data_IF_416479216826
#
_entry.id   IF_416479216826
#
_cell.length_a   1.000
_cell.length_b   1.000
_cell.length_c   1.000
_cell.angle_alpha   90.00
_cell.angle_beta   90.00
_cell.angle_gamma   90.00
#
_symmetry.space_group_name_H-M   'P 1'
#
loop_
_entity.id
_entity.type
_entity.pdbx_description
1 polymer ?
#
# COMPACT_ATOMS: atom_id res chain seq x y z
N UNK A 1 15.23 -26.83 -18.27
CA UNK A 1 15.49 -27.17 -16.31
C UNK A 1 13.60 -27.23 -16.52
N UNK A 2 13.05 -28.39 -15.99
CA UNK A 2 11.95 -28.86 -16.25
C UNK A 2 11.45 -27.89 -15.62
N UNK A 3 10.40 -27.34 -16.44
CA UNK A 3 9.39 -25.96 -15.61
C UNK A 3 8.09 -26.43 -15.09
N UNK A 4 8.15 -27.17 -13.99
CA UNK A 4 6.73 -27.82 -13.46
C UNK A 4 5.50 -26.59 -13.18
N UNK A 5 4.03 -27.03 -13.16
CA UNK A 5 3.46 -25.87 -12.89
C UNK A 5 2.38 -26.57 -12.23
N UNK A 6 1.88 -25.88 -11.38
CA UNK A 6 0.63 -26.47 -10.67
C UNK A 6 -0.27 -26.09 -11.23
N UNK A 7 -0.98 -26.89 -11.89
CA UNK A 7 -2.76 -26.57 -12.42
C UNK A 7 -3.94 -26.72 -11.47
N UNK A 8 -4.70 -26.00 -11.44
CA UNK A 8 -5.62 -26.18 -10.43
C UNK A 8 -7.10 -26.30 -11.02
N UNK A 9 -7.27 -27.50 -11.83
CA UNK A 9 -9.01 -27.76 -12.14
C UNK A 9 -10.05 -27.68 -11.41
N UNK A 10 -10.66 -26.48 -11.62
CA UNK A 10 -12.18 -26.57 -10.87
C UNK A 10 -13.31 -27.22 -12.25
N UNK A 11 -14.06 -27.83 -11.96
CA UNK A 11 -14.92 -28.20 -12.48
C UNK A 11 -16.01 -28.10 -12.19
N UNK A 12 -16.85 -27.03 -12.60
CA UNK A 12 -18.41 -26.58 -12.28
C UNK A 12 -19.59 -27.42 -12.50
N UNK A 13 -19.19 -28.27 -13.26
CA UNK A 13 -20.10 -29.67 -13.71
C UNK A 13 -20.74 -30.99 -12.68
N UNK A 14 -19.38 -31.12 -12.43
CA UNK A 14 -19.12 -31.80 -10.80
C UNK A 14 -19.04 -31.57 -10.00
N UNK A 15 -18.99 -30.21 -9.87
CA UNK A 15 -18.37 -29.75 -8.25
C UNK A 15 -16.70 -30.04 -7.84
N UNK A 16 -16.34 -30.67 -8.74
CA UNK A 16 -14.95 -31.35 -8.27
C UNK A 16 -13.75 -30.58 -8.49
N UNK A 17 -12.94 -29.79 -7.22
CA UNK A 17 -11.79 -29.29 -7.90
C UNK A 17 -10.44 -30.61 -7.34
N UNK A 18 -9.32 -30.13 -8.31
CA UNK A 18 -8.36 -31.65 -8.52
C UNK A 18 -7.03 -30.27 -8.79
N UNK A 19 -6.21 -30.44 -7.74
CA UNK A 19 -4.68 -30.04 -8.22
C UNK A 19 -3.73 -31.25 -9.31
N UNK A 20 -2.96 -30.80 -10.38
CA UNK A 20 -2.23 -31.30 -10.93
C UNK A 20 -0.94 -30.52 -10.90
N UNK A 21 0.44 -31.58 -10.78
CA UNK A 21 1.40 -30.97 -11.76
C UNK A 21 1.83 -31.78 -13.15
N UNK A 22 1.95 -30.07 -14.04
CA UNK A 22 2.32 -30.75 -15.28
C UNK A 22 3.70 -30.06 -15.45
N UNK A 23 4.84 -30.91 -16.47
CA UNK A 23 5.59 -30.30 -16.98
C UNK A 23 5.35 -29.40 -18.11
N UNK A 24 5.81 -28.17 -18.01
CA UNK A 24 5.25 -27.16 -19.47
C UNK A 24 6.40 -26.11 -19.91
N UNK A 25 6.37 -26.39 -21.45
CA UNK A 25 7.25 -25.36 -22.38
C UNK A 25 6.86 -24.08 -22.19
N UNK A 26 7.92 -23.24 -21.83
CA UNK A 26 7.81 -21.91 -21.99
C UNK A 26 7.64 -21.11 -23.48
N UNK A 27 7.91 -22.17 -24.56
CA UNK A 27 7.50 -21.84 -25.71
C UNK A 27 6.09 -22.18 -26.41
N UNK A 28 5.49 -22.98 -25.31
CA UNK A 28 4.62 -23.33 -26.12
C UNK A 28 3.40 -22.58 -25.46
N UNK A 29 2.00 -22.53 -26.21
CA UNK A 29 0.87 -21.84 -26.07
C UNK A 29 0.15 -22.05 -24.79
N UNK A 30 -1.14 -21.80 -24.38
CA UNK A 30 -2.42 -22.22 -23.48
C UNK A 30 -3.04 -23.66 -24.33
N UNK A 31 -3.32 -23.39 -25.82
CA UNK A 31 -3.73 -24.72 -26.55
C UNK A 31 -3.10 -25.88 -25.67
N UNK A 32 -1.72 -26.04 -26.33
CA UNK A 32 -0.91 -27.05 -25.79
C UNK A 32 -0.92 -27.71 -24.50
N UNK A 33 -0.93 -26.37 -23.35
CA UNK A 33 -1.15 -26.98 -22.06
C UNK A 33 -2.57 -27.50 -21.70
N UNK A 34 -3.70 -26.93 -22.43
CA UNK A 34 -5.26 -27.48 -22.34
C UNK A 34 -5.38 -29.13 -22.78
N UNK A 35 -4.59 -29.35 -24.32
CA UNK A 35 -4.43 -30.84 -24.48
C UNK A 35 -3.83 -31.47 -23.64
N UNK A 36 -2.83 -30.95 -22.93
CA UNK A 36 -1.87 -31.49 -21.41
C UNK A 36 -2.22 -32.47 -20.58
N UNK A 37 -3.52 -31.13 -19.89
CA UNK A 37 -4.38 -31.68 -19.14
C UNK A 37 -5.90 -32.62 -19.52
N UNK A 38 -5.82 -32.65 -21.22
CA UNK A 38 -7.24 -33.88 -21.59
C UNK A 38 -6.63 -34.71 -21.53
N UNK A 39 -5.10 -34.78 -21.79
CA UNK A 39 -4.63 -36.48 -21.98
C UNK A 39 -4.25 -37.19 -20.13
N UNK A 40 -4.64 -35.86 -19.32
CA UNK A 40 -4.93 -36.66 -17.56
C UNK A 40 -5.77 -36.80 -17.54
N UNK A 41 -6.98 -35.76 -17.65
CA UNK A 41 -8.52 -35.86 -17.33
C UNK A 41 -9.65 -36.34 -18.04
N UNK A 42 -9.34 -36.70 -19.20
CA UNK A 42 -10.00 -36.90 -20.05
C UNK A 42 -11.20 -36.21 -20.11
N UNK A 43 -11.33 -35.03 -19.78
CA UNK A 43 -12.07 -33.66 -19.93
C UNK A 43 -11.95 -33.19 -21.58
N UNK A 44 -12.69 -32.53 -22.43
CA UNK A 44 -12.20 -32.24 -23.48
C UNK A 44 -11.79 -30.88 -23.73
N UNK A 45 -10.54 -30.33 -24.05
CA UNK A 45 -9.61 -29.11 -24.14
C UNK A 45 -10.86 -28.06 -24.89
N UNK A 46 -11.57 -28.48 -25.70
CA UNK A 46 -13.01 -27.29 -25.91
C UNK A 46 -13.52 -26.68 -24.93
N UNK A 47 -13.70 -27.86 -23.42
CA UNK A 47 -14.22 -27.58 -22.14
C UNK A 47 -14.12 -26.51 -21.35
N UNK A 48 -12.38 -26.36 -21.54
CA UNK A 48 -11.27 -26.12 -20.37
C UNK A 48 -11.08 -24.51 -20.92
N UNK A 49 -11.36 -23.61 -19.92
CA UNK A 49 -10.90 -22.11 -19.78
C UNK A 49 -10.34 -21.90 -19.20
N UNK A 50 -8.38 -21.40 -19.22
CA UNK A 50 -7.35 -20.91 -18.63
C UNK A 50 -7.71 -19.62 -18.05
N UNK A 51 -7.74 -19.65 -16.89
CA UNK A 51 -7.30 -18.62 -16.23
C UNK A 51 -6.13 -18.32 -15.28
N UNK A 52 -5.78 -17.00 -15.46
CA UNK A 52 -4.25 -16.79 -14.82
C UNK A 52 -4.25 -15.50 -14.27
N UNK A 53 -3.99 -15.24 -13.12
CA UNK A 53 -3.99 -13.82 -12.97
C UNK A 53 -5.64 -13.25 -12.97
N UNK A 54 -6.76 -13.95 -12.76
CA UNK A 54 -7.91 -13.79 -12.35
C UNK A 54 -8.08 -13.45 -13.94
N UNK A 55 -7.79 -13.53 -15.19
CA UNK A 55 -8.24 -12.94 -16.33
C UNK A 55 -8.25 -14.26 -17.35
N UNK A 56 -9.40 -14.67 -18.15
CA UNK A 56 -9.16 -15.25 -19.07
C UNK A 56 -8.49 -15.53 -19.85
N UNK A 57 -7.86 -16.18 -20.65
CA UNK A 57 -6.51 -16.23 -21.36
C UNK A 57 -7.11 -16.78 -22.53
N UNK A 58 -6.16 -16.39 -23.55
CA UNK A 58 -6.61 -16.60 -24.84
C UNK A 58 -5.86 -18.23 -25.65
N UNK A 59 -6.37 -18.92 -26.47
CA UNK A 59 -5.87 -20.06 -26.08
C UNK A 59 -4.74 -19.60 -27.18
N UNK A 60 -4.20 -19.08 -27.66
CA UNK A 60 -3.08 -18.51 -28.45
C UNK A 60 -1.99 -17.88 -28.01
N UNK A 61 -2.40 -17.74 -26.67
CA UNK A 61 -0.88 -16.93 -25.60
C UNK A 61 0.02 -17.84 -25.36
N UNK A 62 1.02 -17.43 -25.25
CA UNK A 62 2.52 -17.88 -25.38
C UNK A 62 2.87 -18.36 -23.46
N UNK A 63 3.75 -19.06 -23.49
CA UNK A 63 3.44 -19.63 -22.16
C UNK A 63 4.73 -18.27 -21.53
N UNK A 64 5.45 -17.98 -21.94
CA UNK A 64 7.02 -17.13 -21.90
C UNK A 64 6.54 -15.82 -21.33
N UNK A 65 5.05 -15.64 -22.42
CA UNK A 65 4.75 -14.38 -21.55
C UNK A 65 4.26 -14.06 -20.10
N UNK A 66 3.91 -14.76 -19.79
CA UNK A 66 2.90 -15.43 -18.53
C UNK A 66 4.09 -15.17 -17.05
N UNK A 67 5.54 -14.57 -17.32
CA UNK A 67 6.30 -15.29 -16.33
C UNK A 67 6.06 -16.29 -15.33
N UNK A 68 5.77 -17.52 -15.40
CA UNK A 68 5.51 -18.33 -14.71
C UNK A 68 6.23 -18.99 -13.99
N UNK A 69 6.38 -18.88 -13.00
CA UNK A 69 8.00 -19.66 -11.70
C UNK A 69 7.19 -20.90 -11.16
N UNK A 70 8.01 -21.37 -10.92
CA UNK A 70 7.67 -23.04 -10.17
C UNK A 70 6.84 -22.95 -9.37
N UNK A 71 6.35 -22.01 -8.52
CA UNK A 71 5.20 -21.77 -7.64
C UNK A 71 3.95 -21.18 -7.92
N UNK A 72 3.75 -20.88 -9.37
CA UNK A 72 2.63 -20.28 -10.06
C UNK A 72 1.46 -21.30 -10.24
N UNK A 73 0.34 -21.09 -9.50
CA UNK A 73 -0.37 -21.64 -9.95
C UNK A 73 -1.38 -21.35 -11.12
N UNK A 74 -1.67 -21.89 -11.99
CA UNK A 74 -2.59 -21.60 -13.11
C UNK A 74 -4.27 -22.74 -12.80
N UNK A 75 -4.99 -21.62 -12.95
CA UNK A 75 -6.58 -22.20 -12.71
C UNK A 75 -7.21 -22.77 -13.99
N UNK A 76 -7.73 -23.38 -14.18
CA UNK A 76 -8.38 -24.08 -15.13
C UNK A 76 -10.00 -24.23 -15.02
N UNK A 77 -10.93 -24.11 -14.96
CA UNK A 77 -12.13 -23.83 -15.08
C UNK A 77 -13.04 -24.21 -15.94
N UNK A 78 -14.12 -25.64 -15.54
CA UNK A 78 -14.75 -25.94 -16.27
C UNK A 78 -16.07 -25.40 -16.56
N UNK A 79 -16.61 -24.81 -17.19
CA UNK A 79 -17.96 -24.05 -16.81
C UNK A 79 -19.58 -24.84 -17.43
N UNK A 80 -20.38 -24.54 -16.53
CA UNK A 80 -21.92 -25.63 -16.64
C UNK A 80 -22.57 -25.58 -18.23
N UNK A 81 -21.67 -24.37 -18.72
CA UNK A 81 -22.38 -24.01 -20.53
C UNK A 81 -21.24 -23.80 -21.03
N UNK A 82 -21.32 -24.43 -21.90
CA UNK A 82 -19.88 -24.11 -23.24
C UNK A 82 -20.76 -22.63 -24.17
N UNK A 83 -20.58 -21.77 -23.56
CA UNK A 83 -20.52 -20.10 -24.41
C UNK A 83 -19.46 -20.33 -25.50
N UNK A 84 -19.61 -20.60 -26.95
CA UNK A 84 -18.91 -20.78 -28.36
C UNK A 84 -18.91 -19.11 -28.12
N UNK A 85 -17.60 -18.63 -27.51
CA UNK A 85 -17.34 -16.87 -27.73
C UNK A 85 -16.65 -17.16 -29.33
N UNK A 86 -16.78 -16.09 -29.80
CA UNK A 86 -16.09 -16.04 -31.82
C UNK A 86 -15.07 -15.38 -31.48
N UNK A 87 -14.03 -15.82 -32.33
CA UNK A 87 -12.43 -15.75 -32.30
C UNK A 87 -12.75 -14.46 -33.20
N UNK A 88 -11.99 -13.44 -32.05
CA UNK A 88 -12.02 -11.93 -33.42
C UNK A 88 -10.49 -12.18 -32.92
N UNK A 89 -9.58 -12.10 -34.75
CA UNK A 89 -8.21 -11.73 -34.60
C UNK A 89 -8.02 -10.29 -34.43
N UNK A 90 -6.82 -10.43 -33.74
CA UNK A 90 -5.98 -9.02 -33.88
C UNK A 90 -4.66 -9.25 -34.56
N UNK A 91 -3.90 -8.05 -35.02
CA UNK A 91 -2.89 -8.01 -35.74
C UNK A 91 -1.82 -8.31 -34.99
N UNK A 92 -0.74 -9.57 -35.38
CA UNK A 92 0.77 -9.44 -34.99
C UNK A 92 1.55 -8.10 -34.79
N UNK A 93 1.87 -7.51 -33.54
CA UNK A 93 2.78 -6.52 -33.66
C UNK A 93 4.27 -7.41 -33.33
N UNK A 94 5.41 -6.98 -34.26
CA UNK A 94 6.46 -6.89 -34.42
C UNK A 94 7.44 -6.96 -32.87
N UNK A 95 8.15 -8.23 -32.85
CA UNK A 95 9.26 -8.08 -31.68
C UNK A 95 10.20 -7.01 -31.91
N UNK A 96 10.00 -6.55 -30.90
CA UNK A 96 11.35 -5.43 -30.17
C UNK A 96 11.12 -6.17 -28.41
N UNK A 97 12.82 -5.96 -28.24
CA UNK A 97 13.19 -6.81 -26.78
C UNK A 97 11.78 -6.02 -25.81
N UNK A 98 10.56 -7.04 -25.70
CA UNK A 98 9.46 -6.71 -24.83
C UNK A 98 9.38 -7.38 -23.20
N UNK A 99 11.37 -7.53 -22.80
CA UNK A 99 10.95 -7.80 -21.58
C UNK A 99 11.58 -6.52 -20.67
N UNK A 100 11.53 -5.41 -20.92
CA UNK A 100 11.33 -4.41 -20.36
C UNK A 100 9.75 -3.70 -20.24
N UNK A 101 9.41 -3.76 -21.31
CA UNK A 101 7.91 -2.85 -21.40
C UNK A 101 7.01 -3.35 -20.68
N UNK A 102 6.13 -2.53 -19.91
CA UNK A 102 5.23 -3.24 -18.98
C UNK A 102 5.23 -4.24 -17.71
N UNK A 103 7.12 -4.01 -17.22
CA UNK A 103 7.34 -4.51 -15.69
C UNK A 103 6.43 -3.67 -14.89
N UNK A 104 6.41 -4.26 -13.67
CA UNK A 104 6.47 -3.36 -12.74
C UNK A 104 7.54 -3.58 -11.82
N UNK A 105 8.14 -2.54 -10.95
CA UNK A 105 9.32 -2.76 -10.07
C UNK A 105 8.79 -2.90 -8.40
N UNK A 106 10.13 -3.64 -7.91
CA UNK A 106 9.24 -3.43 -6.34
C UNK A 106 10.68 -3.74 -5.71
N UNK A 107 10.83 -3.21 -4.10
CA UNK A 107 11.77 -3.51 -3.51
C UNK A 107 11.35 -5.10 -2.43
N UNK A 108 12.16 -5.83 -2.90
CA UNK A 108 12.13 -7.16 -2.17
C UNK A 108 13.18 -7.17 -0.91
N UNK A 109 13.09 -7.33 0.32
CA UNK A 109 13.12 -7.55 0.96
C UNK A 109 14.19 -8.83 1.28
N UNK A 110 13.52 -9.55 0.67
CA UNK A 110 14.45 -10.80 0.50
C UNK A 110 15.92 -10.90 -0.18
N UNK A 111 15.61 -10.05 -1.52
CA UNK A 111 16.69 -9.87 -2.63
C UNK A 111 17.71 -8.36 -2.00
N UNK A 112 17.04 -7.71 -0.96
CA UNK A 112 17.49 -6.46 -0.49
C UNK A 112 18.17 -5.76 -1.87
N UNK A 113 17.06 -5.97 -2.41
CA UNK A 113 17.25 -4.75 -3.96
C UNK A 113 16.06 -4.31 -4.69
N UNK A 114 16.02 -3.30 -5.49
CA UNK A 114 15.24 -3.06 -6.73
C UNK A 114 14.91 -4.41 -7.54
N UNK A 115 13.91 -4.88 -7.71
CA UNK A 115 13.50 -6.31 -8.31
C UNK A 115 12.36 -6.05 -9.32
N UNK A 116 12.68 -6.68 -10.74
CA UNK A 116 10.85 -7.07 -11.22
C UNK A 116 9.97 -7.62 -10.06
N UNK A 117 9.05 -7.37 -10.50
CA UNK A 117 7.73 -7.50 -9.87
C UNK A 117 6.76 -8.05 -10.46
N UNK A 118 5.82 -8.84 -10.29
CA UNK A 118 4.50 -9.17 -11.02
C UNK A 118 3.41 -8.90 -10.13
N UNK A 119 2.14 -8.71 -10.35
CA UNK A 119 1.07 -8.47 -9.76
C UNK A 119 0.19 -9.98 -9.80
N UNK A 120 -0.17 -10.15 -8.33
CA UNK A 120 -1.02 -11.33 -8.25
C UNK A 120 -2.45 -10.81 -7.67
N UNK A 121 -3.27 -11.69 -7.99
CA UNK A 121 -4.75 -11.25 -7.75
C UNK A 121 -4.78 -12.59 -6.32
N UNK A 122 -6.14 -11.74 -5.39
CA UNK A 122 -5.94 -12.89 -4.59
C UNK A 122 -7.68 -12.46 -4.36
N UNK A 123 -8.27 -13.53 -3.40
CA UNK A 123 -9.78 -13.13 -2.82
C UNK A 123 -9.92 -12.61 -1.45
N UNK A 124 -9.80 -11.03 -1.29
CA UNK A 124 -9.71 -10.47 -0.06
C UNK A 124 -10.83 -11.78 1.77
N UNK A 125 -11.25 -12.14 1.03
CA UNK A 125 -11.94 -12.58 2.32
C UNK A 125 -11.12 -14.56 2.82
N UNK A 126 -10.47 -14.89 1.47
CA UNK A 126 -10.16 -16.64 2.02
C UNK A 126 -8.89 -16.55 1.40
N UNK A 127 -8.27 -15.18 0.67
CA UNK A 127 -6.87 -15.34 0.07
C UNK A 127 -6.56 -16.45 -1.20
N UNK A 128 -7.67 -16.98 -1.64
CA UNK A 128 -7.45 -17.87 -3.05
C UNK A 128 -7.11 -17.27 -3.95
N UNK A 129 -6.43 -18.02 -4.71
CA UNK A 129 -5.76 -17.41 -6.15
C UNK A 129 -6.82 -17.92 -7.40
N UNK A 130 -8.11 -18.36 -6.70
CA UNK A 130 -9.36 -19.20 -7.36
C UNK A 130 -10.17 -17.97 -7.53
N UNK A 131 -9.78 -16.96 -8.18
CA UNK A 131 -10.97 -15.59 -8.75
C UNK A 131 -10.97 -15.12 -10.24
N UNK A 132 -11.64 -14.54 -10.68
CA UNK A 132 -11.80 -14.00 -11.59
C UNK A 132 -12.76 -12.23 -11.55
N UNK A 133 -11.22 -11.86 -12.30
CA UNK A 133 -12.03 -10.66 -11.96
C UNK A 133 -13.00 -9.69 -13.02
N UNK A 134 -14.14 -8.90 -12.53
CA UNK A 134 -14.72 -8.05 -13.33
C UNK A 134 -14.58 -7.44 -14.51
N UNK A 135 -13.42 -6.63 -14.27
CA UNK A 135 -12.89 -5.58 -14.80
C UNK A 135 -11.25 -5.69 -14.87
N UNK A 136 -10.96 -5.29 -15.90
CA UNK A 136 -8.64 -5.09 -15.65
C UNK A 136 -8.35 -3.38 -14.95
N UNK A 137 -7.85 -3.43 -14.20
CA UNK A 137 -7.36 -3.02 -13.28
C UNK A 137 -6.83 -2.19 -14.43
N UNK A 138 -6.52 -0.53 -14.54
CA UNK A 138 -6.10 0.28 -15.42
C UNK A 138 -5.02 1.61 -14.49
N UNK A 139 -5.07 1.64 -13.26
CA UNK A 139 -4.20 2.67 -12.54
C UNK A 139 -3.26 1.78 -11.37
N UNK A 140 -2.76 2.39 -10.72
CA UNK A 140 -2.27 2.24 -9.50
C UNK A 140 -3.08 2.35 -8.19
N UNK A 141 -4.17 2.74 -8.43
CA UNK A 141 -5.35 3.17 -7.52
C UNK A 141 -6.07 1.93 -7.00
N UNK A 142 -6.07 1.18 -8.42
CA UNK A 142 -7.11 0.14 -8.64
C UNK A 142 -6.52 -1.45 -7.98
N UNK A 143 -4.93 -1.19 -7.95
CA UNK A 143 -4.40 -2.33 -7.23
C UNK A 143 -3.92 -2.41 -6.02
N UNK A 144 -3.30 -0.73 -5.40
CA UNK A 144 -3.13 -0.36 -4.02
C UNK A 144 -4.36 -0.09 -2.94
N UNK A 145 -5.52 0.32 -3.67
CA UNK A 145 -6.79 0.34 -3.07
C UNK A 145 -7.35 -1.00 -2.36
N UNK A 146 -8.02 -1.18 -1.41
CA UNK A 146 -8.83 -1.89 -1.31
C UNK A 146 -10.60 -1.78 -1.75
N UNK A 147 -11.16 -2.88 -2.56
CA UNK A 147 -12.29 -3.07 -2.87
C UNK A 147 -12.43 -2.13 -3.77
N UNK A 148 -12.04 -2.27 -4.81
CA UNK A 148 -11.73 -1.03 -6.11
C UNK A 148 -12.66 -2.41 -7.45
N UNK A 149 -11.74 -3.50 -7.41
CA UNK A 149 -11.88 -4.40 -8.00
C UNK A 149 -12.76 -5.66 -7.47
N UNK A 150 -14.36 -5.98 -8.08
CA UNK A 150 -15.09 -6.94 -7.93
C UNK A 150 -14.93 -7.95 -8.31
N UNK A 151 -14.49 -8.86 -7.98
CA UNK A 151 -14.25 -10.58 -8.46
C UNK A 151 -15.54 -11.29 -8.01
N UNK A 152 -15.16 -12.63 -8.77
CA UNK A 152 -15.91 -14.15 -8.26
C UNK A 152 -14.93 -14.89 -7.84
N UNK A 153 -14.97 -15.57 -6.60
CA UNK A 153 -14.40 -16.54 -6.09
C UNK A 153 -15.21 -17.46 -6.32
N UNK A 154 -13.68 -18.79 -6.82
CA UNK A 154 -14.81 -20.15 -6.75
C UNK A 154 -14.65 -20.99 -5.19
N UNK A 155 -14.10 -20.60 -4.22
CA UNK A 155 -13.85 -21.07 -3.27
C UNK A 155 -15.13 -20.50 -1.77
N UNK A 156 -15.47 -18.87 -1.86
CA UNK A 156 -16.36 -18.33 -1.58
C UNK A 156 -17.80 -18.53 -2.30
N UNK A 157 -17.82 -18.77 -3.60
CA UNK A 157 -19.13 -19.06 -3.88
C UNK A 157 -20.36 -18.33 -3.47
N UNK A 158 -20.02 -16.50 -3.03
CA UNK A 158 -21.03 -15.84 -2.86
C UNK A 158 -20.29 -14.30 -3.45
N UNK A 159 -21.69 -13.32 -3.64
CA UNK A 159 -21.66 -12.02 -3.84
C UNK A 159 -20.68 -11.56 -3.01
N UNK A 160 -20.77 -10.04 -4.26
CA UNK A 160 -20.08 -8.81 -3.25
C UNK A 160 -18.38 -8.99 -2.79
N UNK A 161 -17.64 -9.85 -3.58
CA UNK A 161 -16.28 -9.60 -3.35
C UNK A 161 -15.13 -9.19 -4.27
N UNK A 162 -14.24 -8.47 -3.37
CA UNK A 162 -13.20 -8.00 -4.11
C UNK A 162 -12.00 -8.69 -4.30
N UNK A 163 -11.15 -7.91 -5.08
CA UNK A 163 -9.49 -8.57 -5.94
C UNK A 163 -8.51 -7.62 -4.53
N UNK A 164 -7.81 -8.55 -4.06
CA UNK A 164 -7.05 -8.24 -3.32
C UNK A 164 -5.73 -8.33 -4.17
N UNK A 165 -4.91 -7.50 -4.59
CA UNK A 165 -3.62 -7.53 -5.18
C UNK A 165 -2.32 -7.40 -4.41
N UNK A 166 -1.76 -8.44 -4.95
CA UNK A 166 -0.36 -8.31 -4.04
C UNK A 166 1.02 -8.28 -4.88
N UNK A 167 2.49 -7.60 -4.97
CA UNK A 167 3.29 -7.60 -5.65
C UNK A 167 4.02 -9.07 -5.32
N UNK A 168 4.49 -9.67 -6.38
CA UNK A 168 5.51 -10.63 -6.10
C UNK A 168 7.11 -10.74 -6.77
N UNK A 169 7.71 -10.55 -6.70
CA UNK A 169 9.56 -10.77 -6.83
C UNK A 169 9.33 -11.81 -7.90
N UNK A 170 9.85 -11.54 -8.93
CA UNK A 170 10.17 -12.42 -10.15
C UNK A 170 11.05 -13.21 -9.70
N UNK A 171 12.64 -12.84 -8.86
CA UNK A 171 13.64 -13.55 -8.53
C UNK A 171 13.70 -14.99 -7.55
N UNK A 172 12.95 -14.52 -6.03
CA UNK A 172 12.10 -14.92 -5.08
C UNK A 172 11.15 -15.56 -5.19
N UNK A 173 10.07 -14.82 -5.88
CA UNK A 173 8.91 -14.84 -5.74
C UNK A 173 8.07 -14.66 -4.57
N UNK A 174 8.55 -14.07 -3.35
CA UNK A 174 8.15 -13.12 -2.39
C UNK A 174 7.60 -12.54 -2.21
N UNK A 175 6.56 -11.85 -1.15
CA UNK A 175 5.58 -10.45 -1.48
C UNK A 175 6.77 -9.21 -1.18
N UNK A 176 6.29 -8.41 -2.51
CA UNK A 176 7.56 -7.38 -2.17
C UNK A 176 6.62 -6.03 -2.37
N UNK A 177 7.21 -4.90 -1.92
CA UNK A 177 6.53 -3.66 -1.80
C UNK A 177 6.59 -2.80 -3.39
N UNK A 178 5.42 -2.31 -3.83
CA UNK A 178 5.21 -1.82 -5.46
C UNK A 178 5.98 -0.59 -5.12
N UNK A 179 7.02 0.17 -6.09
CA UNK A 179 7.76 1.05 -6.33
C UNK A 179 6.89 1.78 -7.49
N UNK A 180 6.06 2.47 -7.30
CA UNK A 180 5.28 3.16 -8.43
C UNK A 180 5.88 4.28 -8.93
N UNK A 181 6.79 4.95 -8.20
CA UNK A 181 7.95 6.29 -9.47
C UNK A 181 9.08 5.07 -9.89
N UNK A 182 9.14 3.68 -9.67
CA UNK A 182 10.17 3.02 -10.66
C UNK A 182 9.50 2.72 -12.13
N UNK A 183 10.66 2.82 -13.02
CA UNK A 183 10.11 2.18 -13.69
C UNK A 183 11.13 1.91 -15.34
N UNK A 184 10.85 0.99 -15.71
CA UNK A 184 12.28 0.66 -17.20
C UNK A 184 12.56 1.72 -18.46
N UNK A 185 13.69 2.13 -18.35
CA UNK A 185 13.69 2.57 -19.41
C UNK A 185 14.14 2.65 -20.60
N UNK A 186 12.83 1.96 -21.53
CA UNK A 186 12.95 1.50 -22.86
C UNK A 186 13.34 2.47 -23.94
N UNK A 187 12.94 3.81 -24.16
CA UNK A 187 13.69 4.76 -24.63
C UNK A 187 15.19 4.92 -24.37
N UNK A 188 15.75 4.39 -23.40
CA UNK A 188 17.25 4.69 -23.07
C UNK A 188 17.49 5.97 -22.97
N UNK A 189 16.22 6.99 -22.17
CA UNK A 189 16.80 8.44 -21.67
C UNK A 189 17.98 8.76 -20.88
N UNK A 190 18.33 9.44 -21.14
CA UNK A 190 19.36 10.23 -19.63
C UNK A 190 18.57 10.43 -18.74
N UNK A 191 19.50 10.31 -17.93
CA UNK A 191 19.75 10.94 -16.35
C UNK A 191 19.53 12.18 -16.08
N UNK A 192 18.79 13.01 -15.34
CA UNK A 192 18.85 14.60 -15.75
C UNK A 192 20.67 14.93 -14.49
N UNK A 193 20.85 13.61 -13.96
CA UNK A 193 21.60 14.18 -13.19
C UNK A 193 23.51 14.25 -13.43
N UNK A 194 23.37 12.81 -14.03
CA UNK A 194 24.57 12.32 -14.46
C UNK A 194 24.88 11.98 -16.11
N UNK A 195 23.75 12.24 -17.04
CA UNK A 195 23.48 11.65 -18.29
C UNK A 195 23.71 10.18 -18.73
N UNK A 196 24.10 9.64 -17.68
CA UNK A 196 24.04 7.61 -17.41
C UNK A 196 22.81 7.75 -17.87
N UNK A 197 22.66 6.22 -19.02
CA UNK A 197 21.60 5.32 -19.29
C UNK A 197 21.53 4.30 -18.67
N UNK A 198 20.76 4.09 -17.54
CA UNK A 198 20.35 2.76 -16.68
C UNK A 198 19.07 2.55 -17.58
N UNK A 199 19.35 1.52 -17.41
CA UNK A 199 17.76 0.44 -17.40
C UNK A 199 16.58 0.34 -16.47
N UNK A 200 17.22 0.85 -15.17
CA UNK A 200 16.20 1.62 -14.55
C UNK A 200 15.88 3.15 -14.23
N UNK A 201 14.91 3.80 -13.85
CA UNK A 201 14.51 5.06 -13.64
C UNK A 201 13.79 5.47 -12.42
N UNK A 202 13.64 6.44 -11.98
CA UNK A 202 12.60 7.23 -11.12
C UNK A 202 12.21 8.17 -11.71
N UNK A 203 10.73 8.40 -11.57
CA UNK A 203 10.13 9.04 -12.37
C UNK A 203 9.10 9.49 -11.40
N UNK A 204 8.22 10.80 -10.44
CA UNK A 204 7.61 10.97 -9.93
C UNK A 204 6.32 11.56 -10.68
N UNK A 205 6.11 11.24 -11.84
CA UNK A 205 4.86 11.40 -12.62
C UNK A 205 5.33 13.11 -13.01
N UNK A 206 6.75 13.47 -13.28
CA UNK A 206 6.97 14.70 -13.72
C UNK A 206 7.96 14.61 -15.12
N UNK A 207 8.14 13.51 -15.11
CA UNK A 207 9.13 13.04 -16.61
C UNK A 207 10.60 13.42 -16.23
N UNK A 208 10.65 14.23 -15.24
CA UNK A 208 12.52 14.71 -14.67
C UNK A 208 12.76 13.19 -14.29
N UNK A 209 13.36 12.21 -14.98
CA UNK A 209 14.31 11.17 -14.93
C UNK A 209 15.75 11.13 -14.08
N UNK A 210 15.71 10.29 -12.78
CA UNK A 210 16.71 10.13 -12.46
C UNK A 210 17.18 8.54 -12.11
N UNK A 211 18.42 8.60 -12.58
CA UNK A 211 19.40 6.73 -12.79
C UNK A 211 18.90 5.91 -10.88
N UNK A 212 18.95 4.93 -10.29
CA UNK A 212 18.80 4.60 -9.47
C UNK A 212 19.74 5.29 -8.28
N UNK A 213 21.15 5.19 -9.01
CA UNK A 213 22.12 5.57 -8.71
C UNK A 213 22.01 7.23 -7.83
N UNK A 214 22.01 8.13 -8.61
CA UNK A 214 21.99 9.32 -8.34
C UNK A 214 20.46 9.64 -7.43
N UNK A 215 19.42 9.29 -7.77
CA UNK A 215 18.47 9.71 -6.77
C UNK A 215 18.60 8.46 -5.44
N UNK A 216 19.81 7.34 -4.99
CA UNK A 216 20.11 7.01 -4.07
C UNK A 216 21.11 7.78 -3.30
N UNK A 217 21.95 8.50 -3.87
CA UNK A 217 22.57 9.58 -3.55
C UNK A 217 21.91 11.10 -3.08
N UNK A 218 21.01 11.30 -3.70
CA UNK A 218 20.13 12.89 -3.48
C UNK A 218 19.45 12.21 -2.24
N UNK A 219 18.74 10.80 -1.37
CA UNK A 219 18.28 10.60 -0.30
C UNK A 219 19.00 10.45 0.65
N UNK A 220 20.30 10.10 0.27
CA UNK A 220 21.92 10.00 1.15
C UNK A 220 22.38 11.38 1.64
N UNK A 221 22.34 12.34 0.64
CA UNK A 221 22.27 14.12 1.19
C UNK A 221 20.95 14.13 1.97
N UNK A 222 20.33 14.08 1.73
CA UNK A 222 18.92 14.51 2.39
C UNK A 222 18.90 14.04 3.53
N UNK A 223 18.79 12.32 4.28
CA UNK A 223 19.01 12.39 5.03
C UNK A 223 20.49 12.90 6.03
N UNK A 224 21.37 13.37 5.52
CA UNK A 224 22.40 13.48 6.54
C UNK A 224 22.10 14.71 6.95
N UNK A 225 21.26 16.04 6.45
CA UNK A 225 20.82 17.14 6.99
C UNK A 225 19.25 17.33 7.03
N UNK A 226 18.46 16.02 7.19
CA UNK A 226 17.50 15.71 7.39
C UNK A 226 16.45 16.91 6.72
N UNK A 227 16.44 16.98 5.60
CA UNK A 227 15.64 18.62 4.74
C UNK A 227 14.56 17.50 3.59
N UNK A 228 14.14 16.64 4.87
CA UNK A 228 12.55 15.54 4.24
C UNK A 228 11.81 16.86 4.63
N UNK A 229 10.70 16.97 3.84
CA UNK A 229 9.37 17.87 4.17
C UNK A 229 8.14 16.89 4.55
N UNK A 230 7.82 17.45 5.47
CA UNK A 230 6.32 16.82 5.90
C UNK A 230 5.11 17.12 4.95
N UNK A 231 4.79 16.05 4.30
CA UNK A 231 3.99 16.41 3.15
C UNK A 231 2.42 15.52 3.22
N UNK A 232 1.77 15.73 3.97
CA UNK A 232 0.54 14.46 4.14
C UNK A 232 -0.51 14.89 3.14
N UNK A 233 -1.13 13.03 2.61
CA UNK A 233 -0.51 11.80 3.92
C UNK A 233 0.48 11.44 3.25
N UNK A 234 1.56 11.78 2.66
CA UNK A 234 2.45 11.13 2.32
C UNK A 234 3.50 10.90 3.90
N UNK A 235 3.80 11.88 4.37
CA UNK A 235 4.32 12.07 5.71
C UNK A 235 5.77 12.64 5.43
N UNK A 236 6.90 12.23 5.98
CA UNK A 236 8.17 13.28 5.73
C UNK A 236 8.27 12.62 4.54
N UNK A 237 8.82 13.23 3.40
CA UNK A 237 9.20 12.97 2.28
C UNK A 237 9.94 14.43 1.49
N UNK A 238 10.63 13.72 -0.13
CA UNK A 238 11.55 14.54 -0.73
C UNK A 238 10.38 14.70 -2.22
N UNK A 239 11.23 15.78 -2.40
CA UNK A 239 10.79 16.63 -3.96
C UNK A 239 11.45 16.01 -4.73
N UNK A 240 10.86 16.21 -6.02
CA UNK A 240 12.22 15.64 -7.07
C UNK A 240 13.25 16.55 -7.36
N UNK A 241 14.43 15.65 -8.05
CA UNK A 241 15.90 16.24 -7.63
C UNK A 241 16.20 17.58 -8.72
N UNK A 242 15.12 17.65 -9.73
CA UNK A 242 15.35 18.37 -10.61
C UNK A 242 14.23 20.36 -9.82
N UNK A 243 15.13 21.29 -9.65
CA UNK A 243 15.39 22.26 -9.53
C UNK A 243 13.48 22.79 -9.74
N UNK A 244 12.90 23.45 -9.03
CA UNK A 244 11.51 23.81 -8.88
C UNK A 244 10.62 23.04 -8.98
N UNK A 245 10.73 21.67 -9.11
CA UNK A 245 9.37 20.43 -9.28
C UNK A 245 8.89 19.95 -7.79
N UNK A 246 8.21 20.35 -7.36
CA UNK A 246 7.43 19.98 -6.20
C UNK A 246 6.51 18.24 -6.34
N UNK A 247 6.96 18.41 -7.09
CA UNK A 247 6.50 16.43 -6.92
C UNK A 247 7.18 15.78 -6.34
N UNK A 248 6.86 15.06 -5.18
CA UNK A 248 6.73 14.49 -4.25
C UNK A 248 7.17 13.08 -3.91
N UNK A 249 8.12 11.88 -3.82
CA UNK A 249 7.77 10.98 -3.29
C UNK A 249 6.44 10.36 -2.48
N UNK A 250 5.02 9.49 -2.99
CA UNK A 250 4.08 9.63 -2.68
C UNK A 250 4.55 7.81 -1.63
N UNK A 251 5.61 7.01 -1.62
CA UNK A 251 5.47 5.87 -0.72
C UNK A 251 7.04 5.55 -0.30
N UNK A 252 6.51 5.76 1.24
CA UNK A 252 8.29 5.69 1.85
C UNK A 252 9.31 4.07 1.11
N UNK A 253 8.48 3.14 1.07
CA UNK A 253 9.24 2.49 0.82
C UNK A 253 10.45 2.60 -0.91
N UNK A 254 10.06 3.79 -1.17
CA UNK A 254 10.89 4.21 -2.29
C UNK A 254 12.74 4.35 -1.79
N UNK A 255 12.53 4.98 -0.12
CA UNK A 255 13.70 5.30 0.55
C UNK A 255 14.90 4.06 0.95
N UNK A 256 13.72 2.63 0.77
CA UNK A 256 14.94 1.60 0.87
C UNK A 256 15.71 1.40 0.17
N UNK A 257 16.15 2.06 -1.69
CA UNK A 257 16.95 2.63 -1.89
C UNK A 257 18.37 2.67 -1.39
N UNK A 258 18.52 3.49 -0.32
CA UNK A 258 19.25 4.13 0.80
C UNK A 258 19.74 2.80 1.33
N UNK A 259 19.14 1.47 1.21
CA UNK A 259 20.12 0.44 2.07
C UNK A 259 19.53 0.33 3.80
N UNK A 260 19.41 -0.64 4.15
CA UNK A 260 18.22 -0.80 5.24
C UNK A 260 18.90 0.13 6.66
N UNK A 261 20.26 0.08 7.05
CA UNK A 261 20.48 1.32 7.93
C UNK A 261 19.91 2.32 8.12
N UNK A 262 20.47 3.22 6.65
CA UNK A 262 20.07 4.81 5.84
C UNK A 262 18.08 4.58 6.16
N UNK A 263 17.45 3.53 6.00
CA UNK A 263 16.31 3.60 5.69
C UNK A 263 15.49 3.23 7.15
N UNK A 264 16.52 2.83 8.09
CA UNK A 264 15.93 2.61 9.78
C UNK A 264 16.47 4.14 10.48
N UNK A 265 17.47 4.84 9.79
CA UNK A 265 17.91 6.38 10.30
C UNK A 265 16.67 6.92 9.94
N UNK A 266 16.19 7.31 8.61
CA UNK A 266 15.66 7.79 8.38
C UNK A 266 13.63 7.43 9.01
N UNK A 267 13.18 6.46 9.58
CA UNK A 267 12.37 6.08 9.58
C UNK A 267 12.54 7.06 11.79
N UNK A 268 13.35 6.83 12.22
CA UNK A 268 13.27 7.14 13.48
C UNK A 268 13.68 8.63 13.40
N UNK A 269 14.30 9.57 12.94
CA UNK A 269 14.25 11.15 11.94
C UNK A 269 13.20 11.31 11.69
N UNK A 270 12.66 10.64 11.33
CA UNK A 270 11.18 11.05 10.85
C UNK A 270 10.04 11.34 12.11
N UNK A 271 9.97 10.03 12.68
CA UNK A 271 9.11 9.87 14.19
C UNK A 271 9.64 11.12 14.93
N UNK A 272 10.91 11.28 15.44
CA UNK A 272 11.44 12.41 16.43
C UNK A 272 10.80 14.10 15.63
N UNK A 273 11.21 14.10 14.24
CA UNK A 273 10.88 15.53 13.79
C UNK A 273 8.72 15.39 13.69
N UNK A 274 8.54 14.49 13.80
CA UNK A 274 6.93 14.53 13.40
C UNK A 274 6.33 14.96 15.02
N UNK A 275 7.14 14.09 16.33
CA UNK A 275 6.54 14.17 17.27
C UNK A 275 7.24 15.59 17.99
N UNK A 276 7.97 16.29 17.19
CA UNK A 276 8.92 17.62 17.67
C UNK A 276 7.74 18.72 16.66
N UNK A 277 6.65 18.22 16.21
CA UNK A 277 6.38 19.66 14.94
C UNK A 277 4.67 19.15 15.93
N UNK A 278 4.26 18.30 16.66
CA UNK A 278 2.88 17.72 16.70
C UNK A 278 2.89 18.59 18.18
N UNK A 279 2.42 19.47 18.30
CA UNK A 279 2.27 19.80 19.91
C UNK A 279 1.58 18.71 20.69
N UNK A 280 1.13 17.41 20.54
CA UNK A 280 0.57 16.19 21.06
C UNK A 280 1.90 15.17 21.60
N UNK A 281 2.57 15.86 21.01
CA UNK A 281 4.52 14.62 20.45
C UNK A 281 5.09 14.36 21.64
N UNK A 282 5.46 13.30 22.51
CA UNK A 282 6.54 13.52 23.73
C UNK A 282 7.26 12.42 23.25
N UNK A 283 8.78 12.85 23.10
CA UNK A 283 9.75 11.66 23.62
C UNK A 283 10.18 11.52 24.95
N UNK A 284 10.05 10.30 25.52
CA UNK A 284 10.73 9.56 26.50
C UNK A 284 12.16 10.23 26.98
N UNK A 285 12.63 10.64 28.36
CA UNK A 285 13.22 11.49 28.75
C UNK A 285 14.64 10.29 29.31
N UNK A 286 14.12 9.59 29.50
CA UNK A 286 15.05 8.11 29.48
C UNK A 286 16.40 8.33 28.43
N UNK A 287 17.72 8.12 28.80
CA UNK A 287 18.58 8.04 27.81
C UNK A 287 18.86 6.93 27.62
N UNK A 288 18.35 5.81 27.91
CA UNK A 288 18.38 4.18 27.46
C UNK A 288 17.12 3.72 26.59
N UNK A 289 15.80 4.78 26.66
CA UNK A 289 14.83 4.44 25.66
C UNK A 289 15.04 5.16 24.65
N UNK A 290 14.61 6.35 24.81
CA UNK A 290 14.11 7.19 23.64
C UNK A 290 13.28 7.30 23.12
N UNK A 291 12.60 6.79 23.38
CA UNK A 291 10.97 6.34 22.22
C UNK A 291 10.23 7.60 22.69
N UNK A 292 9.18 7.49 21.62
CA UNK A 292 8.68 8.58 20.65
C UNK A 292 6.94 8.12 20.58
N UNK A 293 6.41 9.00 21.35
CA UNK A 293 4.87 8.70 21.16
C UNK A 293 4.16 9.68 21.36
N UNK A 294 2.68 9.63 21.16
CA UNK A 294 2.02 10.99 21.66
C UNK A 294 1.16 10.90 22.47
N UNK A 295 0.75 11.70 23.42
CA UNK A 295 0.11 11.53 24.69
C UNK A 295 -1.26 11.22 24.82
N UNK A 296 -2.12 10.72 25.98
CA UNK A 296 -3.61 10.74 25.45
C UNK A 296 -4.01 11.82 26.24
N UNK A 297 -5.40 12.55 25.97
CA UNK A 297 -5.52 13.95 26.30
C UNK A 297 -6.33 13.66 27.64
N UNK A 298 -6.25 11.98 28.16
CA UNK A 298 -7.05 11.75 28.82
C UNK A 298 -6.47 10.91 29.80
N UNK A 299 -5.68 11.87 30.87
CA UNK A 299 -5.21 11.65 31.71
C UNK A 299 -4.62 13.49 33.11
N UNK A 300 -5.51 13.81 34.28
CA UNK A 300 -5.66 14.55 34.92
C UNK A 300 -4.71 15.02 35.48
N UNK A 301 -3.60 14.21 35.46
CA UNK A 301 -2.47 14.81 35.89
C UNK A 301 -1.58 15.34 35.92
N UNK A 302 -1.25 15.79 34.26
CA UNK A 302 0.05 15.92 33.92
C UNK A 302 1.16 15.39 33.45
N UNK A 303 1.51 14.04 33.69
CA UNK A 303 1.99 13.27 33.73
C UNK A 303 1.52 11.87 32.67
N UNK A 304 2.75 11.63 32.21
CA UNK A 304 2.89 10.74 31.02
C UNK A 304 3.91 9.62 31.44
N UNK A 305 3.28 8.12 31.67
CA UNK A 305 4.27 6.92 31.57
C UNK A 305 4.88 6.61 30.03
N UNK A 306 5.78 6.32 29.52
CA UNK A 306 6.56 5.70 28.15
C UNK A 306 5.85 4.67 27.79
N UNK A 307 5.53 3.86 27.14
CA UNK A 307 4.79 2.48 26.51
C UNK A 307 5.58 1.85 26.97
N UNK A 308 7.20 1.75 26.35
CA UNK A 308 8.49 0.64 26.53
C UNK A 308 8.82 0.33 27.52
N UNK A 309 9.71 1.72 28.34
CA UNK A 309 10.31 1.71 29.71
C UNK A 309 9.68 1.95 30.67
N UNK A 310 8.35 2.08 30.44
CA UNK A 310 7.83 2.75 31.73
C UNK A 310 7.95 3.84 32.85
N UNK A 311 8.59 4.40 32.23
CA UNK A 311 9.33 5.93 32.61
C UNK A 311 8.20 6.83 32.75
N UNK A 312 7.65 7.17 33.92
CA UNK A 312 6.94 8.22 33.82
C UNK A 312 7.65 9.40 34.45
N UNK A 313 7.45 10.93 33.84
CA UNK A 313 7.95 12.02 34.18
C UNK A 313 6.48 12.67 33.49
N UNK A 314 7.07 14.37 33.68
CA UNK A 314 6.23 15.63 34.11
C UNK A 314 6.02 15.89 32.65
N UNK A 315 4.78 16.07 32.09
CA UNK A 315 4.74 16.39 30.08
C UNK A 315 5.20 17.53 30.04
N UNK A 316 5.50 19.17 31.23
CA UNK A 316 5.81 20.49 31.17
C UNK A 316 7.63 20.24 30.94
N UNK A 317 7.83 19.69 31.65
CA UNK A 317 9.60 20.06 31.97
C UNK A 317 10.50 18.95 31.79
N UNK A 318 9.71 17.46 31.41
CA UNK A 318 10.68 16.30 31.15
C UNK A 318 10.91 15.30 32.51
N UNK A 319 10.70 15.80 33.73
CA UNK A 319 11.68 15.81 34.85
C UNK A 319 10.15 14.60 35.54
N UNK A 320 11.63 13.85 36.21
CA UNK A 320 10.51 12.64 37.12
C UNK A 320 9.93 13.37 38.12
N UNK A 321 10.64 14.32 39.21
CA UNK A 321 10.16 14.95 40.50
C UNK A 321 10.10 16.50 39.85
N UNK A 322 9.04 17.10 39.50
CA UNK A 322 8.23 18.28 38.89
C UNK A 322 7.12 18.96 40.09
N UNK A 323 7.93 20.38 40.37
CA UNK A 323 6.59 21.28 40.75
C UNK A 323 5.99 22.25 40.25
N UNK A 324 6.03 21.99 38.56
CA UNK A 324 5.48 22.86 37.79
C UNK A 324 3.76 22.41 37.60
N UNK A 325 3.42 21.94 39.12
CA UNK A 325 1.77 21.78 38.79
C UNK A 325 1.28 22.19 40.30
N UNK A 326 0.45 23.53 40.21
CA UNK A 326 -0.03 24.34 41.34
C UNK A 326 -1.16 23.63 40.96
N UNK A 327 -2.12 23.61 42.30
CA UNK A 327 -3.29 22.82 42.38
C UNK A 327 -4.38 23.94 41.46
N UNK A 328 -4.38 24.70 41.48
CA UNK A 328 -4.89 26.55 40.34
C UNK A 328 -4.36 26.24 39.03
N UNK A 329 -3.64 25.12 38.47
CA UNK A 329 -3.15 25.50 36.86
C UNK A 329 -3.55 23.92 36.56
N UNK A 330 -3.68 22.77 37.82
CA UNK A 330 -4.89 21.87 37.16
C UNK A 330 -6.30 21.97 37.23
N UNK A 331 -6.66 22.92 38.23
CA UNK A 331 -8.39 23.04 37.95
C UNK A 331 -8.62 23.75 36.56
N UNK A 332 -7.56 24.67 36.24
CA UNK A 332 -7.44 25.50 35.09
C UNK A 332 -7.81 24.58 33.85
N UNK A 333 -6.90 23.26 33.62
CA UNK A 333 -6.52 22.97 32.23
C UNK A 333 -7.77 21.24 32.58
N UNK A 334 -8.07 21.18 33.83
CA UNK A 334 -9.09 20.19 33.44
C UNK A 334 -10.32 21.19 33.01
N UNK A 335 -10.44 22.81 33.46
CA UNK A 335 -12.16 23.39 33.04
C UNK A 335 -11.43 23.87 31.34
N UNK A 336 -10.20 24.21 30.81
CA UNK A 336 -10.35 23.83 29.34
C UNK A 336 -10.09 23.06 28.86
N UNK A 337 -10.41 21.46 29.54
CA UNK A 337 -10.28 20.21 28.63
C UNK A 337 -12.01 19.85 28.25
N UNK A 338 -12.36 20.00 29.50
CA UNK A 338 -13.97 19.63 29.49
C UNK A 338 -14.82 20.91 29.39
N UNK A 339 -14.36 21.69 28.98
CA UNK A 339 -15.32 23.08 28.97
C UNK A 339 -15.38 24.13 27.71
N UNK A 340 -16.27 24.46 27.08
CA UNK A 340 -16.17 25.30 26.54
C UNK A 340 -17.21 26.14 26.44
N UNK A 341 -17.03 27.48 25.79
CA UNK A 341 -17.99 28.25 25.89
C UNK A 341 -19.11 28.27 24.48
N UNK A 342 -20.40 28.07 24.44
CA UNK A 342 -21.20 28.52 23.49
C UNK A 342 -20.53 29.42 22.09
N UNK A 343 -20.45 29.35 21.36
CA UNK A 343 -20.04 30.62 20.29
C UNK A 343 -21.37 31.91 19.82
N UNK A 344 -22.50 31.36 20.41
CA UNK A 344 -23.71 32.37 20.29
C UNK A 344 -24.06 32.84 21.42
N UNK A 345 -23.97 32.28 22.50
CA UNK A 345 -24.75 32.74 23.58
C UNK A 345 -23.58 32.89 24.81
N UNK A 346 -22.33 32.22 24.41
CA UNK A 346 -21.01 32.37 25.48
C UNK A 346 -21.79 31.26 26.59
N UNK A 347 -22.84 30.92 26.85
CA UNK A 347 -22.61 30.04 28.15
C UNK A 347 -21.74 28.51 28.08
N UNK A 348 -20.69 28.48 29.96
CA UNK A 348 -20.19 27.72 29.54
C UNK A 348 -20.72 25.82 29.41
N UNK A 349 -20.29 25.24 28.33
CA UNK A 349 -20.60 23.94 28.58
C UNK A 349 -19.82 22.91 28.30
N UNK A 350 -20.23 21.86 29.17
CA UNK A 350 -18.85 20.63 29.52
C UNK A 350 -19.40 19.78 28.28
N UNK A 351 -18.87 19.12 27.92
CA UNK A 351 -18.43 18.44 26.64
C UNK A 351 -18.94 16.65 27.79
N UNK A 352 -20.27 16.21 27.30
CA UNK A 352 -20.51 14.85 27.82
C UNK A 352 -20.14 13.93 26.55
N UNK A 353 -19.15 13.25 27.18
CA UNK A 353 -18.47 12.05 26.21
C UNK A 353 -17.44 12.67 25.27
N UNK A 354 -17.90 10.89 24.35
CA UNK A 354 -16.46 11.52 23.19
C UNK A 354 -16.91 12.00 21.65
N UNK A 355 -18.09 12.32 21.75
CA UNK A 355 -18.89 14.09 20.97
C UNK A 355 -17.84 14.92 20.75
N UNK A 356 -18.06 15.37 19.24
CA UNK A 356 -17.20 16.66 19.23
C UNK A 356 -18.53 17.74 19.03
N UNK A 357 -19.83 17.07 18.44
CA UNK A 357 -21.44 17.96 18.17
C UNK A 357 -21.97 18.25 19.22
N UNK A 358 -21.80 19.21 19.74
CA UNK A 358 -22.83 19.97 21.15
C UNK A 358 -24.24 20.63 20.39
N UNK A 359 -25.22 20.55 21.50
CA UNK A 359 -26.42 21.09 21.23
C UNK A 359 -26.60 22.22 22.39
N UNK A 360 -26.33 23.31 22.02
CA UNK A 360 -26.63 24.14 23.04
C UNK A 360 -28.26 24.41 24.10
N UNK A 361 -27.97 24.06 24.88
CA UNK A 361 -29.63 24.02 25.95
C UNK A 361 -29.79 25.65 26.33
N UNK A 362 -29.24 26.01 26.09
CA UNK A 362 -29.41 27.28 26.24
C UNK A 362 -30.25 28.54 24.89
N UNK A 363 -29.17 28.02 24.19
CA UNK A 363 -30.06 29.06 22.68
C UNK A 363 -29.89 28.17 21.37
N UNK A 364 -30.11 26.58 21.89
CA UNK A 364 -30.49 25.83 20.61
C UNK A 364 -29.92 25.32 19.57
N UNK A 365 -28.49 26.13 19.52
CA UNK A 365 -27.55 26.25 18.66
C UNK A 365 -26.68 24.77 18.59
N UNK A 366 -26.40 23.89 17.30
CA UNK A 366 -25.34 23.01 17.19
C UNK A 366 -24.33 23.24 16.65
N UNK A 367 -23.43 23.12 17.56
CA UNK A 367 -21.35 23.52 17.21
C UNK A 367 -20.71 22.55 17.41
N UNK A 368 -19.42 22.67 17.47
CA UNK A 368 -18.28 21.66 17.30
C UNK A 368 -17.66 22.40 18.46
N UNK A 369 -17.66 21.25 19.68
CA UNK A 369 -16.73 21.74 20.62
C UNK A 369 -15.45 21.85 20.50
N UNK A 370 -14.56 21.40 19.23
CA UNK A 370 -13.50 21.30 19.00
C UNK A 370 -12.96 22.62 17.73
N UNK A 371 -13.95 23.04 17.44
CA UNK A 371 -13.68 24.11 15.93
C UNK A 371 -14.21 25.37 16.71
N UNK A 372 -15.53 25.51 18.06
CA UNK A 372 -15.58 26.49 19.01
C UNK A 372 -16.53 27.49 17.49
N UNK A 373 -17.22 26.63 16.57
CA UNK A 373 -17.85 27.10 15.55
C UNK A 373 -19.13 26.60 15.54
N UNK A 374 -20.10 27.01 14.14
CA UNK A 374 -21.37 26.11 14.56
C UNK A 374 -21.25 24.90 13.24
N UNK A 375 -21.91 23.69 13.60
CA UNK A 375 -21.69 22.42 13.33
C UNK A 375 -21.77 22.26 12.06
N UNK A 376 -21.03 21.59 11.17
CA UNK A 376 -20.93 21.67 9.78
C UNK A 376 -20.58 20.30 9.30
N UNK A 377 -20.80 19.98 7.75
CA UNK A 377 -20.50 18.45 7.33
C UNK A 377 -18.86 18.48 7.34
N UNK A 378 -18.27 19.28 7.20
CA UNK A 378 -16.56 19.12 7.69
C UNK A 378 -16.47 18.57 8.96
N UNK A 379 -17.25 19.09 9.83
CA UNK A 379 -16.52 19.32 11.42
C UNK A 379 -17.29 17.58 11.35
N UNK A 380 -17.77 17.13 10.60
CA UNK A 380 -18.86 15.55 10.85
C UNK A 380 -17.43 14.07 10.11
N UNK A 381 -16.76 14.54 9.43
CA UNK A 381 -15.90 13.91 8.46
C UNK A 381 -14.19 14.30 9.16
N UNK A 382 -13.86 15.48 9.71
CA UNK A 382 -12.73 15.23 10.01
C UNK A 382 -12.85 15.01 11.75
N UNK A 383 -13.73 15.24 12.88
CA UNK A 383 -13.35 15.07 14.08
C UNK A 383 -14.98 14.89 14.49
N UNK A 384 -15.65 14.26 13.95
CA UNK A 384 -17.34 13.59 14.80
C UNK A 384 -17.17 13.29 16.35
N UNK A 385 -16.16 12.15 16.16
CA UNK A 385 -15.96 11.54 17.87
C UNK A 385 -14.11 11.88 18.07
N UNK A 386 -14.08 11.72 19.30
CA UNK A 386 -12.12 11.67 19.55
C UNK A 386 -11.92 10.16 19.27
#
# INVERSE_FOLDING_TARGET
MSNEVTVVLQDRKTGQRRNYTINVNNNENILELTKSVEKITKIPSEELEVVFCGKKLSKSTIMKDLSLTPATQIMLLRPNSVVKTATTSSPKLQTTDTSILGSFYVWCKSCDDVRRGKLRVYCQNCESTSVLVKSEPQNWMDVLKSKRIPVTCENCCRPGLYAEFKFKCLTCNDLAAALTHVRGNWQMAECCICDGKEKIIFDLGCNHISCQSCFKDYLLSTLQEFHFENRPPYGFTVSCVYPECNRVVQDVHHFHVMGQSSYSEYQRKATERLIAIDDEGVTCPNPSCGQSFFWEPYDDDGRSQCPDCFYTFCRKCTERDCVCQSEDDLTRTTIEATTRRCPKCNVATERNGGCAHIHCTSCGMDWCFKCVTEWKEECQWDHWFN
#
